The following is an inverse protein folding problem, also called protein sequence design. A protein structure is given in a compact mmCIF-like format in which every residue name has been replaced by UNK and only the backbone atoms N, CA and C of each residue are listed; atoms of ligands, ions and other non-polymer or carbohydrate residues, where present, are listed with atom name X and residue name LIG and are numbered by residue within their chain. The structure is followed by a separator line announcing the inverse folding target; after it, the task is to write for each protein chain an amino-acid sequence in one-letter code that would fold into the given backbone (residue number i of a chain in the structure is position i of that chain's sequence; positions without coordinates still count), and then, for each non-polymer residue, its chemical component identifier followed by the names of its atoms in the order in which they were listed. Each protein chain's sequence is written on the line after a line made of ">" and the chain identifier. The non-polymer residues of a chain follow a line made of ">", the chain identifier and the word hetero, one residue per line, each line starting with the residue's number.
data_IF_224611481229
#
_entry.id   IF_224611481229
#
_cell.length_a   1.000
_cell.length_b   1.000
_cell.length_c   1.000
_cell.angle_alpha   90.00
_cell.angle_beta   90.00
_cell.angle_gamma   90.00
#
_symmetry.space_group_name_H-M   'P 1'
#
loop_
_entity.id
_entity.type
_entity.pdbx_description
1 polymer ?
#
# COMPACT_ATOMS: atom_id res chain seq x y z
N UNK A 1 -18.95 -4.79 1.02
CA UNK A 1 -17.73 -5.39 0.35
C UNK A 1 -16.14 -5.06 0.79
N UNK A 2 -16.58 -4.13 0.40
CA UNK A 2 -14.71 -3.20 -0.02
C UNK A 2 -14.08 -2.85 1.78
N UNK A 3 -14.91 -2.62 3.02
CA UNK A 3 -14.51 -3.32 4.33
C UNK A 3 -13.79 -4.47 4.56
N UNK A 4 -14.64 -5.66 3.80
CA UNK A 4 -14.25 -6.92 3.96
C UNK A 4 -13.42 -6.96 3.14
N UNK A 5 -12.74 -6.44 2.17
CA UNK A 5 -11.46 -6.08 1.28
C UNK A 5 -9.86 -5.96 2.02
N UNK A 6 -10.50 -4.71 2.24
CA UNK A 6 -9.31 -3.72 3.55
C UNK A 6 -9.21 -4.93 4.28
N UNK A 7 -9.84 -5.15 5.08
CA UNK A 7 -9.68 -6.24 6.11
C UNK A 7 -9.02 -7.59 5.78
N UNK A 8 -8.99 -7.94 4.91
CA UNK A 8 -8.66 -9.34 4.02
C UNK A 8 -7.22 -9.06 3.57
N UNK A 9 -6.96 -7.92 2.66
CA UNK A 9 -5.79 -7.56 2.30
C UNK A 9 -4.75 -6.90 3.58
N UNK A 10 -5.41 -6.20 4.77
CA UNK A 10 -4.54 -5.98 5.99
C UNK A 10 -4.39 -7.38 6.62
N UNK A 11 -4.89 -8.12 7.14
CA UNK A 11 -4.76 -9.68 7.90
C UNK A 11 -3.65 -10.66 6.69
N UNK A 12 -3.59 -10.52 4.95
CA UNK A 12 -2.50 -10.80 4.58
C UNK A 12 -1.37 -10.11 4.49
N UNK A 13 -1.85 -8.74 4.38
CA UNK A 13 -0.30 -8.38 4.53
C UNK A 13 0.52 -8.43 5.68
N UNK A 14 -0.12 -8.25 7.17
CA UNK A 14 0.39 -9.22 8.34
C UNK A 14 0.90 -10.66 8.26
N UNK A 15 0.36 -11.68 7.71
CA UNK A 15 0.62 -12.54 7.44
C UNK A 15 2.18 -12.64 6.81
N UNK A 16 2.03 -11.98 6.02
CA UNK A 16 3.36 -11.81 4.34
C UNK A 16 4.49 -11.07 5.41
N UNK A 17 4.51 -9.88 6.31
CA UNK A 17 5.41 -9.74 7.73
C UNK A 17 6.17 -10.67 8.38
N UNK A 18 5.38 -11.95 8.40
CA UNK A 18 5.96 -13.04 9.35
C UNK A 18 6.77 -13.66 8.35
N UNK A 19 6.97 -13.38 6.98
CA UNK A 19 7.96 -13.91 6.31
C UNK A 19 9.25 -12.96 5.92
N UNK A 20 10.36 -13.75 5.25
CA UNK A 20 11.48 -13.10 5.19
C UNK A 20 12.36 -13.38 3.74
N UNK A 21 12.69 -12.29 3.13
CA UNK A 21 13.75 -12.49 1.96
C UNK A 21 12.65 -11.80 1.05
N UNK A 22 13.27 -11.55 -0.20
CA UNK A 22 12.34 -11.02 -1.52
C UNK A 22 11.05 -11.37 -1.23
N UNK A 23 10.72 -12.03 -1.77
CA UNK A 23 9.23 -12.70 -1.96
C UNK A 23 8.17 -12.23 -0.68
N UNK A 24 8.95 -11.72 1.12
CA UNK A 24 7.67 -11.24 1.29
C UNK A 24 8.06 -10.00 0.80
N UNK A 25 9.10 -9.21 1.00
CA UNK A 25 9.06 -7.68 0.75
C UNK A 25 8.42 -7.07 -0.59
N UNK A 26 8.52 -7.98 -1.61
CA UNK A 26 7.94 -7.52 -2.63
C UNK A 26 6.43 -7.48 -2.73
N UNK A 27 5.97 -8.84 -1.91
CA UNK A 27 4.32 -9.14 -1.92
C UNK A 27 3.78 -8.66 -0.53
N UNK A 28 4.65 -8.12 0.41
CA UNK A 28 4.38 -6.77 1.80
C UNK A 28 3.91 -5.80 0.82
N UNK A 29 5.23 -5.35 -0.21
CA UNK A 29 4.88 -4.05 -0.71
C UNK A 29 3.65 -4.20 -1.44
N UNK A 30 3.51 -4.87 -2.38
CA UNK A 30 2.47 -4.78 -3.10
C UNK A 30 0.66 -4.72 -2.58
N UNK A 31 1.17 -5.68 -1.36
CA UNK A 31 -0.24 -5.52 -0.31
C UNK A 31 -0.03 -4.45 -0.23
N UNK A 32 0.03 -3.40 0.84
CA UNK A 32 0.56 -2.53 1.22
C UNK A 32 0.18 -1.29 0.20
N UNK A 33 0.06 -1.60 -1.27
CA UNK A 33 -0.23 -0.55 -2.06
C UNK A 33 -1.53 -1.17 -2.73
N UNK A 34 -2.03 -2.32 -2.52
CA UNK A 34 -3.43 -2.67 -2.45
C UNK A 34 -4.20 -1.87 -1.62
N UNK A 35 -3.83 -2.56 -0.03
CA UNK A 35 -4.38 -1.55 1.15
C UNK A 35 -4.73 -0.60 1.09
N UNK A 36 -3.52 0.54 0.81
CA UNK A 36 -4.07 2.13 0.47
C UNK A 36 -4.90 2.78 -0.70
N UNK A 37 -4.87 1.88 -1.91
CA UNK A 37 -5.78 2.12 -2.73
C UNK A 37 -7.39 1.55 -2.90
N UNK A 38 -7.48 0.54 -1.29
CA UNK A 38 -8.82 0.38 -0.92
C UNK A 38 -9.12 1.26 0.03
N UNK A 39 -7.85 2.25 0.85
CA UNK A 39 -8.69 3.17 1.63
C UNK A 39 -8.76 4.16 1.17
N UNK A 40 -8.48 4.71 0.10
CA UNK A 40 -8.82 5.52 -0.89
C UNK A 40 -10.08 5.38 -1.68
N UNK A 41 -10.63 4.54 -2.06
CA UNK A 41 -11.84 4.19 -2.26
C UNK A 41 -12.77 4.06 -1.16
N UNK A 42 -12.53 3.51 -0.13
CA UNK A 42 -12.98 3.62 1.36
C UNK A 42 -13.96 5.46 1.79
N UNK A 43 -12.82 6.13 2.09
CA UNK A 43 -12.76 7.23 2.06
C UNK A 43 -13.82 8.34 0.70
N UNK A 44 -13.51 7.50 -0.43
CA UNK A 44 -13.66 8.33 -1.82
C UNK A 44 -14.35 7.41 -2.16
N UNK A 45 -15.76 6.83 -2.39
CA UNK A 45 -16.22 5.82 -2.86
C UNK A 45 -16.26 5.97 -4.46
N UNK A 46 -17.01 7.00 -5.22
CA UNK A 46 -16.67 7.44 -6.52
C UNK A 46 -15.94 8.07 -7.04
N UNK A 47 -14.41 7.84 -6.79
CA UNK A 47 -13.22 8.06 -7.52
C UNK A 47 -13.36 7.06 -8.65
N UNK A 48 -12.42 7.38 -9.88
CA UNK A 48 -12.27 7.02 -11.10
C UNK A 48 -11.20 5.64 -10.26
N UNK A 49 -11.52 4.54 -10.98
CA UNK A 49 -10.13 3.11 -11.11
C UNK A 49 -8.78 3.57 -11.01
N UNK A 50 -8.70 4.67 -12.14
CA UNK A 50 -7.11 5.26 -12.37
C UNK A 50 -6.78 6.17 -11.86
N UNK A 51 -7.92 7.00 -11.02
CA UNK A 51 -7.45 8.15 -10.08
C UNK A 51 -6.91 7.72 -8.78
N UNK A 52 -7.93 6.80 -7.96
CA UNK A 52 -7.56 5.95 -7.08
C UNK A 52 -6.07 4.87 -6.73
N UNK A 53 -6.04 4.70 -8.09
CA UNK A 53 -4.75 3.98 -8.14
C UNK A 53 -3.65 5.18 -8.80
N UNK A 54 -3.54 5.97 -9.12
CA UNK A 54 -2.49 6.95 -9.39
C UNK A 54 -2.56 7.52 -7.52
N UNK A 55 -3.11 8.06 -7.13
CA UNK A 55 -3.38 8.36 -5.66
C UNK A 55 -3.06 7.92 -4.30
N UNK A 56 -3.41 6.28 -4.80
CA UNK A 56 -2.25 4.87 -4.17
C UNK A 56 -1.13 5.30 -3.78
N UNK A 57 -0.52 5.14 -5.47
CA UNK A 57 1.05 4.93 -5.97
C UNK A 57 1.91 6.22 -5.41
N UNK A 58 1.27 7.53 -5.33
CA UNK A 58 1.97 8.18 -4.96
C UNK A 58 1.82 8.38 -3.95
N UNK A 59 1.03 8.24 -3.03
CA UNK A 59 1.12 7.87 -1.52
C UNK A 59 2.27 7.59 -1.04
N UNK A 60 2.04 5.93 -1.44
CA UNK A 60 3.30 4.64 -1.34
C UNK A 60 4.72 5.75 -1.63
N UNK A 61 5.02 6.08 -2.80
CA UNK A 61 6.14 7.05 -2.93
C UNK A 61 6.52 7.82 -1.99
N UNK A 62 5.73 8.66 -1.95
CA UNK A 62 5.77 9.80 -1.12
C UNK A 62 6.59 9.40 0.73
N UNK A 63 5.49 8.23 0.82
CA UNK A 63 6.07 7.07 2.02
C UNK A 63 7.35 6.81 1.54
N UNK A 64 7.56 6.34 0.97
CA UNK A 64 8.86 5.66 0.52
C UNK A 64 10.16 6.72 0.44
N UNK A 65 9.77 7.63 -0.36
CA UNK A 65 10.94 9.15 -0.54
C UNK A 65 11.20 9.31 0.45
N UNK A 66 10.46 9.61 1.83
CA UNK A 66 10.09 10.61 2.88
C UNK A 66 11.38 9.64 4.28
N UNK A 67 11.33 8.69 3.76
CA UNK A 67 12.40 7.44 4.64
C UNK A 67 14.05 8.20 4.42
N UNK A 68 14.17 8.55 2.94
CA UNK A 68 16.01 9.24 2.92
C UNK A 68 15.83 10.65 4.08
N UNK A 69 14.62 11.21 4.58
CA UNK A 69 14.88 12.77 5.58
C UNK A 69 15.26 11.46 6.68
N UNK A 70 15.18 10.54 7.61
CA UNK A 70 14.71 9.89 8.47
C UNK A 70 13.45 10.83 9.40
N UNK A 71 13.07 11.76 8.98
CA UNK A 71 11.26 11.92 9.36
C UNK A 71 10.49 10.69 10.02
N UNK A 72 10.42 9.63 9.09
CA UNK A 72 9.59 8.28 9.45
C UNK A 72 10.21 7.65 10.72
N UNK A 73 11.69 7.66 10.69
CA UNK A 73 12.24 6.92 11.87
C UNK A 73 11.88 8.25 13.34
N UNK A 74 12.23 9.36 13.35
CA UNK A 74 11.48 9.72 14.00
C UNK A 74 10.15 9.99 14.77
N UNK A 75 9.01 9.97 13.67
CA UNK A 75 7.59 9.49 14.14
C UNK A 75 7.66 8.06 15.06
N UNK A 76 8.43 7.13 14.14
CA UNK A 76 8.38 6.14 14.53
C UNK A 76 8.37 5.55 16.57
N UNK A 77 9.71 6.30 16.56
CA UNK A 77 10.33 6.51 17.80
C UNK A 77 9.18 6.99 18.82
N UNK A 78 8.40 8.14 18.61
CA UNK A 78 7.12 8.63 19.26
C UNK A 78 5.71 8.08 18.96
N UNK A 79 5.37 7.11 18.85
CA UNK A 79 5.11 5.72 18.61
C UNK A 79 5.30 4.48 17.66
N UNK A 80 5.41 3.51 18.02
CA UNK A 80 6.01 2.01 17.52
C UNK A 80 5.39 1.84 16.20
N UNK A 81 3.62 1.89 16.44
CA UNK A 81 2.81 1.40 15.47
C UNK A 81 2.76 2.29 14.21
N UNK A 82 3.51 3.07 13.80
CA UNK A 82 3.91 3.60 12.72
C UNK A 82 4.59 3.07 11.69
N UNK A 83 5.17 2.01 12.52
CA UNK A 83 6.47 1.72 11.61
C UNK A 83 5.79 0.57 10.57
N UNK A 84 4.39 0.37 11.00
CA UNK A 84 3.44 -0.64 9.79
C UNK A 84 3.13 0.39 8.39
N UNK A 85 3.05 1.62 9.14
CA UNK A 85 2.54 2.92 7.97
C UNK A 85 3.95 3.06 7.29
N UNK A 86 4.72 3.62 7.80
CA UNK A 86 5.83 4.28 7.18
C UNK A 86 6.63 3.95 7.08
N UNK A 87 6.73 2.28 7.23
CA UNK A 87 8.07 1.57 6.80
C UNK A 87 9.32 1.78 7.93
N UNK A 88 10.56 0.99 7.16
CA UNK A 88 12.16 1.38 8.12
C UNK A 88 13.07 1.73 7.62
N UNK A 89 13.08 1.76 5.98
CA UNK A 89 14.02 2.38 5.35
C UNK A 89 13.87 2.09 3.81
N UNK A 90 14.40 3.61 3.34
CA UNK A 90 14.17 2.99 1.86
C UNK A 90 14.97 2.28 0.68
N UNK A 91 13.96 1.62 0.18
CA UNK A 91 13.65 0.39 -0.63
C UNK A 91 13.30 0.57 -2.32
N UNK A 92 14.15 1.00 -2.89
CA UNK A 92 13.27 1.04 -4.84
C UNK A 92 12.88 -0.02 -4.87
N UNK A 93 13.20 -1.25 -4.52
CA UNK A 93 12.63 -2.33 -5.07
C UNK A 93 11.07 -2.27 -4.63
N UNK A 94 10.72 -1.65 -3.40
CA UNK A 94 8.99 -0.94 -3.41
C UNK A 94 8.77 -0.81 -4.17
N UNK A 95 9.03 0.63 -5.00
CA UNK A 95 8.33 0.87 -6.20
C UNK A 95 7.78 0.16 -7.30
N UNK A 96 8.26 -0.59 -7.73
CA UNK A 96 7.56 -1.59 -8.67
C UNK A 96 6.82 -2.33 -7.91
N UNK A 97 7.24 -2.85 -6.80
CA UNK A 97 6.21 -3.98 -5.97
C UNK A 97 4.38 -3.01 -6.02
N UNK A 98 4.99 -1.75 -5.25
CA UNK A 98 3.52 -0.79 -5.21
C UNK A 98 2.95 -0.42 -6.56
N UNK A 99 3.49 -0.23 -7.22
CA UNK A 99 3.18 -0.10 -8.59
C UNK A 99 2.36 -1.63 -9.67
N UNK A 100 2.45 -2.51 -9.31
CA UNK A 100 2.19 -3.80 -9.24
C UNK A 100 0.85 -4.07 -8.52
N UNK A 101 0.64 -3.76 -7.26
CA UNK A 101 -0.16 -3.87 -6.57
C UNK A 101 -1.47 -2.87 -7.12
N UNK A 102 -1.34 -1.93 -6.99
CA UNK A 102 -1.85 -0.81 -7.64
C UNK A 102 -2.74 -0.78 -8.68
N UNK A 103 -1.71 -1.52 -9.81
CA UNK A 103 -1.60 -1.84 -11.47
C UNK A 103 -3.08 -2.92 -11.37
N UNK A 104 -2.58 -4.41 -10.30
CA UNK A 104 -3.60 -5.37 -10.47
C UNK A 104 -5.13 -4.85 -9.76
N UNK A 105 -5.15 -4.32 -8.67
CA UNK A 105 -6.57 -3.75 -7.78
C UNK A 105 -7.51 -2.65 -8.93
N UNK A 106 -6.34 -1.73 -9.31
CA UNK A 106 -6.84 -0.71 -10.68
C UNK A 106 -7.82 -1.41 -11.74
N UNK A 107 -7.14 -2.58 -12.47
CA UNK A 107 -7.70 -3.47 -13.35
C UNK A 107 -8.71 -4.17 -12.47
N UNK A 108 -8.85 -4.49 -11.46
CA UNK A 108 -10.31 -5.22 -10.66
C UNK A 108 -11.53 -4.18 -10.43
N UNK A 109 -11.13 -3.44 -10.01
CA UNK A 109 -12.40 -2.22 -10.09
C UNK A 109 -12.91 -1.47 -11.53
N UNK A 110 -11.79 -1.17 -11.86
CA UNK A 110 -12.15 -0.69 -13.53
C UNK A 110 -13.66 -2.13 -14.10
N UNK A 111 -13.12 -3.10 -14.42
CA UNK A 111 -13.77 -4.19 -14.64
C UNK A 111 -14.88 -4.35 -14.06
N UNK A 112 -15.28 -4.32 -13.07
CA UNK A 112 -16.37 -3.97 -12.33
C UNK A 112 -17.49 -2.98 -12.79
N UNK A 113 -17.08 -1.65 -12.59
CA UNK A 113 -17.40 -0.83 -13.06
C UNK A 113 -17.88 -0.65 -14.57
N UNK A 114 -17.12 -1.39 -15.19
CA UNK A 114 -17.59 -1.56 -16.78
C UNK A 114 -18.59 -2.53 -17.23
N UNK A 115 -19.19 -3.74 -15.70
CA UNK A 115 -20.26 -4.12 -16.01
C UNK A 115 -21.55 -3.46 -15.41
#
# INVERSE_FOLDING_TARGET
>A
MLAAAVVGTLVAGLLVSRGTGLAADLAGGALYAVLVQLLVLLAAPRTRPLVAGAVALGLCWVVELAQLTGLPATAVDAWAPLHYVLGSTFSARDLPAYAAGVAALTAIDATRKAR
#
